data_IF_872249911652
#
_entry.id   IF_872249911652
#
_cell.length_a   1.000
_cell.length_b   1.000
_cell.length_c   1.000
_cell.angle_alpha   90.00
_cell.angle_beta   90.00
_cell.angle_gamma   90.00
#
_symmetry.space_group_name_H-M   'P 1'
#
loop_
_entity.id
_entity.type
_entity.pdbx_description
1 polymer ?
#
# COMPACT_ATOMS: atom_id res chain seq x y z
N UNK A 1 -37.74 -36.29 25.34
CA UNK A 1 -36.87 -34.89 25.87
C UNK A 1 -35.42 -35.52 25.80
N UNK A 2 -34.97 -36.63 25.37
CA UNK A 2 -33.90 -37.01 25.09
C UNK A 2 -32.65 -36.62 24.05
N UNK A 3 -33.32 -36.43 22.66
CA UNK A 3 -32.99 -35.91 21.79
C UNK A 3 -32.89 -34.59 22.19
N UNK A 4 -33.35 -33.19 22.70
CA UNK A 4 -33.65 -31.74 23.48
C UNK A 4 -31.82 -32.32 24.19
N UNK A 5 -31.49 -32.88 24.89
CA UNK A 5 -30.61 -33.06 26.05
C UNK A 5 -29.46 -33.25 25.18
N UNK A 6 -29.39 -33.82 24.10
CA UNK A 6 -28.51 -34.22 22.93
C UNK A 6 -27.69 -33.17 22.33
N UNK A 7 -29.25 -32.74 21.39
CA UNK A 7 -28.55 -31.41 20.31
C UNK A 7 -28.30 -29.95 21.12
N UNK A 8 -28.79 -29.82 22.24
CA UNK A 8 -28.48 -28.46 22.96
C UNK A 8 -26.30 -28.65 23.39
N UNK A 9 -26.24 -29.14 23.99
CA UNK A 9 -24.55 -29.23 24.13
C UNK A 9 -23.88 -29.19 22.94
N UNK A 10 -24.41 -29.71 21.67
CA UNK A 10 -23.52 -30.07 20.17
C UNK A 10 -24.07 -28.73 19.63
N UNK A 11 -25.07 -27.98 19.60
CA UNK A 11 -25.43 -26.23 19.54
C UNK A 11 -24.38 -25.43 20.29
N UNK A 12 -24.40 -25.58 21.53
CA UNK A 12 -23.19 -24.63 22.79
C UNK A 12 -21.92 -25.12 21.67
N UNK A 13 -21.14 -26.14 21.59
CA UNK A 13 -19.76 -26.20 20.92
C UNK A 13 -19.97 -25.66 20.06
N UNK A 14 -20.68 -25.33 18.65
CA UNK A 14 -20.77 -25.14 17.58
C UNK A 14 -20.51 -23.49 17.51
N UNK A 15 -21.72 -22.59 18.34
CA UNK A 15 -21.01 -21.86 18.87
C UNK A 15 -20.47 -20.79 19.03
N UNK A 16 -19.87 -21.63 20.15
CA UNK A 16 -18.64 -21.33 20.84
C UNK A 16 -16.92 -21.11 19.69
N UNK A 17 -17.32 -22.17 18.78
CA UNK A 17 -16.29 -22.45 17.63
C UNK A 17 -16.34 -21.32 16.42
N UNK A 18 -17.80 -21.03 16.72
CA UNK A 18 -17.91 -19.97 15.35
C UNK A 18 -17.75 -18.68 16.18
N UNK A 19 -17.69 -18.06 17.09
CA UNK A 19 -17.46 -16.79 17.93
C UNK A 19 -16.10 -16.88 17.81
N UNK A 20 -15.24 -18.12 18.48
CA UNK A 20 -13.44 -17.96 18.14
C UNK A 20 -12.84 -17.49 16.94
N UNK A 21 -13.69 -17.14 15.48
CA UNK A 21 -13.90 -16.94 14.42
C UNK A 21 -14.20 -15.25 14.23
N UNK A 22 -15.13 -14.96 14.65
CA UNK A 22 -16.18 -13.97 14.70
C UNK A 22 -15.26 -12.61 14.85
N UNK A 23 -14.00 -12.86 15.83
CA UNK A 23 -13.13 -11.67 16.32
C UNK A 23 -11.68 -11.63 15.19
N UNK A 24 -12.57 -11.60 14.00
CA UNK A 24 -11.23 -11.02 12.94
C UNK A 24 -11.06 -9.55 13.53
N UNK A 25 -9.92 -8.90 14.37
CA UNK A 25 -9.30 -7.63 14.35
C UNK A 25 -9.70 -7.40 13.24
N UNK A 26 -10.50 -6.46 12.82
CA UNK A 26 -10.44 -5.42 11.37
C UNK A 26 -9.26 -4.58 11.75
N UNK A 27 -8.22 -5.24 11.67
CA UNK A 27 -7.06 -4.61 11.09
C UNK A 27 -7.56 -3.40 9.91
N UNK A 28 -7.13 -2.57 10.02
CA UNK A 28 -8.03 -1.59 8.70
C UNK A 28 -7.26 -2.87 7.73
N UNK A 29 -7.54 -2.76 7.08
CA UNK A 29 -7.18 -3.37 5.40
C UNK A 29 -6.08 -2.59 4.76
N UNK A 30 -4.51 -2.95 5.30
CA UNK A 30 -3.31 -2.12 4.99
C UNK A 30 -4.20 -1.42 3.95
N UNK A 31 -3.93 0.04 3.94
CA UNK A 31 -4.15 0.61 2.75
C UNK A 31 -3.14 0.19 1.66
N UNK A 32 -4.20 -0.19 0.45
CA UNK A 32 -3.15 -0.24 -0.84
C UNK A 32 -1.97 0.63 -0.89
N UNK A 33 -0.50 0.74 -0.45
CA UNK A 33 -0.23 1.54 -0.34
C UNK A 33 0.00 2.10 -1.74
N UNK A 34 -0.74 3.24 -2.51
CA UNK A 34 -0.79 3.93 -3.75
C UNK A 34 -0.51 4.74 -4.09
N UNK A 35 0.76 4.93 -2.66
CA UNK A 35 1.34 6.38 -2.82
C UNK A 35 2.74 6.00 -3.12
N UNK A 36 3.28 6.89 -4.23
CA UNK A 36 5.32 6.66 -4.12
C UNK A 36 5.39 8.01 -3.46
N UNK A 37 6.83 7.82 -3.55
CA UNK A 37 7.58 9.04 -2.66
C UNK A 37 9.01 9.40 -3.50
N UNK A 38 8.89 10.79 -2.76
CA UNK A 38 9.94 11.47 -3.58
C UNK A 38 11.24 12.01 -2.21
N UNK A 39 12.08 12.05 -2.59
CA UNK A 39 13.30 12.55 -1.21
C UNK A 39 13.60 14.14 -1.52
N UNK A 40 13.25 14.67 -0.10
CA UNK A 40 13.44 16.16 -0.06
C UNK A 40 14.62 16.41 0.46
N UNK A 41 15.32 15.15 0.55
CA UNK A 41 17.07 15.45 1.80
C UNK A 41 16.15 15.51 3.00
N UNK A 42 17.55 15.26 3.93
CA UNK A 42 17.58 15.25 5.26
C UNK A 42 16.74 14.21 6.16
N UNK A 43 15.97 13.29 5.50
CA UNK A 43 14.94 11.92 5.89
C UNK A 43 14.34 12.48 5.75
N UNK A 44 14.00 13.48 4.73
CA UNK A 44 12.12 14.23 4.48
C UNK A 44 11.91 13.64 2.99
N UNK A 45 10.68 12.66 3.51
CA UNK A 45 10.04 12.29 2.34
C UNK A 45 8.19 13.05 1.93
N UNK A 46 7.98 13.42 1.15
CA UNK A 46 7.40 13.58 0.22
C UNK A 46 6.69 12.35 -0.36
N UNK A 47 5.00 11.92 0.25
CA UNK A 47 4.21 11.55 -0.71
C UNK A 47 3.80 11.44 -1.77
N UNK A 48 3.35 11.43 -3.00
CA UNK A 48 2.60 11.76 -4.05
C UNK A 48 1.95 10.07 -4.76
N UNK A 49 1.07 10.56 -5.22
CA UNK A 49 0.24 9.91 -6.17
C UNK A 49 0.98 8.77 -6.87
N UNK A 50 0.57 7.65 -6.87
CA UNK A 50 1.41 6.29 -7.42
C UNK A 50 1.69 7.01 -8.81
N UNK A 51 3.24 6.92 -9.32
CA UNK A 51 3.58 6.92 -11.04
C UNK A 51 3.29 5.71 -11.15
N UNK A 52 2.70 5.68 -12.33
CA UNK A 52 2.72 4.79 -13.63
C UNK A 52 4.25 4.60 -14.44
N UNK A 53 5.35 3.96 -13.77
CA UNK A 53 6.90 4.37 -13.70
C UNK A 53 6.80 2.80 -14.17
N UNK A 54 6.41 2.10 -15.03
CA UNK A 54 6.86 0.80 -15.71
C UNK A 54 7.73 0.48 -16.17
N UNK A 55 9.05 -0.20 -16.08
CA UNK A 55 10.60 0.03 -17.07
C UNK A 55 11.78 -0.67 -16.01
N UNK A 56 12.67 -1.23 -16.66
CA UNK A 56 13.55 -1.52 -16.32
C UNK A 56 15.29 -0.52 -16.08
N UNK A 57 14.90 0.68 -17.32
CA UNK A 57 16.12 1.49 -17.67
C UNK A 57 16.93 2.51 -16.91
N UNK A 58 15.83 3.21 -16.54
CA UNK A 58 16.18 4.00 -15.85
C UNK A 58 15.20 4.73 -15.17
N UNK A 59 16.18 5.75 -14.09
CA UNK A 59 14.89 6.15 -13.08
C UNK A 59 13.99 7.01 -13.08
N UNK A 60 12.92 6.61 -12.80
CA UNK A 60 11.70 7.32 -12.73
C UNK A 60 11.46 8.97 -12.45
N UNK A 61 10.85 9.80 -12.82
CA UNK A 61 11.26 10.84 -12.24
C UNK A 61 9.67 11.85 -12.78
N UNK A 62 9.75 12.67 -11.22
CA UNK A 62 8.33 13.64 -11.20
C UNK A 62 8.82 14.71 -11.74
N UNK A 63 8.12 16.22 -12.25
CA UNK A 63 8.45 17.33 -11.60
C UNK A 63 7.52 18.05 -11.09
N UNK A 64 7.80 18.91 -9.75
CA UNK A 64 7.05 19.84 -9.27
C UNK A 64 6.44 21.01 -9.99
N UNK A 65 5.33 20.48 -10.28
CA UNK A 65 5.38 21.94 -11.50
C UNK A 65 5.55 22.37 -12.66
N UNK A 66 5.40 22.72 -13.68
CA UNK A 66 5.78 23.39 -14.77
C UNK A 66 6.83 24.40 -14.82
N UNK A 67 8.59 23.32 -15.10
CA UNK A 67 9.55 24.17 -14.64
C UNK A 67 10.13 23.75 -13.61
N UNK A 68 9.67 23.10 -12.25
CA UNK A 68 9.65 23.12 -11.08
C UNK A 68 11.11 22.22 -11.17
N UNK A 69 11.52 22.09 -10.13
CA UNK A 69 12.49 20.63 -9.46
C UNK A 69 12.08 19.37 -9.96
N UNK A 70 13.57 18.48 -10.45
CA UNK A 70 12.67 17.07 -10.45
C UNK A 70 13.30 16.10 -9.84
N UNK A 71 12.32 15.28 -9.42
CA UNK A 71 13.06 14.32 -8.21
C UNK A 71 12.09 12.68 -9.10
N UNK A 72 13.65 11.64 -8.21
CA UNK A 72 13.48 10.14 -8.47
C UNK A 72 11.90 10.13 -7.68
N UNK A 73 11.74 8.44 -8.53
CA UNK A 73 10.15 8.61 -7.54
C UNK A 73 10.67 7.05 -6.99
N UNK A 74 10.07 6.91 -5.49
CA UNK A 74 10.51 5.67 -4.84
C UNK A 74 9.24 4.83 -4.71
N UNK A 75 9.35 3.64 -4.44
CA UNK A 75 7.98 3.03 -3.92
C UNK A 75 7.58 2.75 -2.33
N UNK A 76 8.96 3.37 -1.45
CA UNK A 76 8.77 3.41 0.33
C UNK A 76 9.90 4.14 -0.02
N UNK A 77 9.93 4.95 0.93
CA UNK A 77 10.65 5.80 2.04
C UNK A 77 12.04 5.51 2.40
N UNK A 78 12.94 4.10 1.46
CA UNK A 78 14.22 4.23 1.25
C UNK A 78 14.79 4.48 -0.09
N UNK A 79 15.87 4.66 -0.27
CA UNK A 79 16.28 5.05 -1.49
C UNK A 79 17.02 3.66 -2.25
N UNK A 80 17.07 2.50 -1.64
CA UNK A 80 17.18 1.64 -2.55
C UNK A 80 15.99 1.03 -3.38
N UNK A 81 14.66 1.98 -2.88
CA UNK A 81 13.44 1.61 -3.43
C UNK A 81 13.22 2.29 -5.01
N UNK A 82 14.22 3.23 -5.29
CA UNK A 82 13.51 3.78 -6.84
C UNK A 82 13.47 2.71 -7.88
N UNK A 83 12.09 3.57 -8.23
CA UNK A 83 11.27 3.12 -9.66
C UNK A 83 11.83 3.50 -10.63
N UNK A 84 11.80 2.36 -11.80
CA UNK A 84 12.14 2.14 -13.24
C UNK A 84 11.35 2.52 -14.07
N UNK A 85 11.33 3.35 -14.88
CA UNK A 85 11.04 3.66 -16.32
C UNK A 85 11.48 2.87 -17.91
N UNK A 86 10.64 3.16 -18.65
CA UNK A 86 11.29 2.92 -19.86
C UNK A 86 12.72 3.63 -20.04
N UNK A 87 13.21 3.87 -21.22
CA UNK A 87 14.36 4.28 -21.51
C UNK A 87 13.82 6.07 -22.32
N UNK A 88 13.98 6.87 -22.15
CA UNK A 88 13.63 8.29 -22.81
C UNK A 88 12.05 8.72 -22.44
N UNK A 89 12.00 8.51 -21.25
CA UNK A 89 10.94 8.74 -20.29
C UNK A 89 10.80 9.94 -19.94
N UNK A 90 10.05 11.30 -20.31
CA UNK A 90 9.95 12.49 -19.87
C UNK A 90 9.71 11.91 -18.41
N UNK A 91 10.12 13.51 -17.01
CA UNK A 91 9.85 13.45 -16.41
C UNK A 91 8.02 13.43 -15.88
N UNK A 92 7.04 12.86 -15.17
CA UNK A 92 5.98 13.35 -15.01
C UNK A 92 5.70 14.59 -14.06
N UNK A 93 5.04 15.61 -15.14
CA UNK A 93 4.58 16.67 -14.11
C UNK A 93 3.34 16.81 -13.24
N UNK A 94 3.51 16.89 -12.09
CA UNK A 94 2.62 16.62 -10.97
C UNK A 94 2.70 18.29 -10.04
N UNK A 95 1.00 18.37 -9.70
CA UNK A 95 1.45 19.85 -9.45
C UNK A 95 0.68 19.18 -7.36
N UNK A 96 1.53 19.36 -6.47
CA UNK A 96 0.98 19.10 -4.81
C UNK A 96 0.76 20.19 -4.16
#
# INVERSE_FOLDING_TARGET
MKQLKMILPMMAIIFAIGLTFANVNSEPMPEVQTSDFIYLGNDNWQPIPEQGCEGTAENCQVQIGAGGPVYDVYDEMDLSTVKLSPPGQDPTVINL
#
